data_IF_062923649077
#
_entry.id   IF_062923649077
#
_cell.length_a   1.000
_cell.length_b   1.000
_cell.length_c   1.000
_cell.angle_alpha   90.00
_cell.angle_beta   90.00
_cell.angle_gamma   90.00
#
_symmetry.space_group_name_H-M   'P 1'
#
loop_
_entity.id
_entity.type
_entity.pdbx_description
1 polymer ?
#
# COMPACT_ATOMS: atom_id res chain seq x y z
N UNK A 1 2.94 1.93 -30.19
CA UNK A 1 4.10 3.20 -29.47
C UNK A 1 4.35 4.26 -30.72
N UNK A 2 4.42 5.15 -30.53
CA UNK A 2 4.69 6.23 -31.68
C UNK A 2 6.16 5.96 -31.96
N UNK A 3 6.59 6.47 -32.86
CA UNK A 3 7.65 5.92 -33.84
C UNK A 3 8.39 7.60 -33.26
N UNK A 4 9.96 7.38 -33.51
CA UNK A 4 10.58 8.86 -33.07
C UNK A 4 10.34 10.12 -34.07
N UNK A 5 10.32 9.92 -35.03
CA UNK A 5 9.87 11.45 -35.93
C UNK A 5 8.19 11.72 -35.46
N UNK A 6 7.64 10.49 -35.36
CA UNK A 6 6.09 11.07 -34.44
C UNK A 6 6.29 11.94 -33.44
N UNK A 7 7.09 11.27 -32.48
CA UNK A 7 7.21 11.93 -31.41
C UNK A 7 7.78 13.74 -31.49
N UNK A 8 8.61 13.54 -32.53
CA UNK A 8 9.53 15.02 -32.86
C UNK A 8 8.29 15.94 -33.15
N UNK A 9 7.38 15.59 -34.20
CA UNK A 9 6.29 15.89 -34.11
C UNK A 9 5.46 16.90 -33.46
N UNK A 10 4.73 15.85 -32.66
CA UNK A 10 4.24 15.65 -31.52
C UNK A 10 4.84 17.02 -30.35
N UNK A 11 5.85 17.33 -30.36
CA UNK A 11 6.92 18.00 -29.57
C UNK A 11 7.28 19.49 -30.32
N UNK A 12 7.31 19.13 -31.63
CA UNK A 12 7.25 20.83 -31.79
C UNK A 12 5.69 21.56 -31.97
N UNK A 13 4.65 20.24 -32.44
CA UNK A 13 3.02 21.18 -32.33
C UNK A 13 2.79 21.31 -30.78
N UNK A 14 3.18 20.81 -30.07
CA UNK A 14 3.17 21.33 -28.15
C UNK A 14 4.09 22.54 -28.12
N UNK A 15 5.33 22.51 -28.42
CA UNK A 15 5.78 23.53 -28.31
C UNK A 15 5.67 25.10 -29.26
N UNK A 16 4.49 24.93 -30.07
CA UNK A 16 3.73 25.84 -31.20
C UNK A 16 2.83 26.64 -30.06
N UNK A 17 2.02 25.86 -28.90
CA UNK A 17 0.80 26.10 -28.08
C UNK A 17 1.22 27.49 -27.66
N UNK A 18 0.24 28.28 -27.91
CA UNK A 18 -0.08 29.81 -26.79
C UNK A 18 -0.27 28.87 -25.23
N UNK A 19 0.18 30.12 -24.58
CA UNK A 19 -0.06 29.85 -23.15
C UNK A 19 -1.35 29.10 -22.70
N UNK A 20 -2.06 29.41 -23.21
CA UNK A 20 -3.92 29.11 -22.77
C UNK A 20 -4.08 27.61 -22.96
N UNK A 21 -3.36 27.46 -23.94
CA UNK A 21 -3.63 26.36 -24.71
C UNK A 21 -2.44 25.01 -23.97
N UNK A 22 -1.69 25.22 -23.76
CA UNK A 22 -0.52 24.49 -23.16
C UNK A 22 -0.64 24.33 -21.94
N UNK A 23 -1.79 25.12 -20.72
CA UNK A 23 -1.95 25.39 -19.93
C UNK A 23 -3.37 24.29 -20.02
N UNK A 24 -4.25 24.28 -20.42
CA UNK A 24 -5.14 23.34 -21.00
C UNK A 24 -4.16 22.05 -21.10
N UNK A 25 -3.45 21.76 -22.14
CA UNK A 25 -2.78 20.16 -22.08
C UNK A 25 -2.35 20.15 -21.02
N UNK A 26 -1.53 20.65 -19.99
CA UNK A 26 -1.08 20.49 -18.67
C UNK A 26 -2.70 19.74 -18.44
N UNK A 27 -3.23 20.76 -17.77
CA UNK A 27 -4.30 20.04 -16.92
C UNK A 27 -5.08 18.75 -17.21
N UNK A 28 -5.11 18.73 -18.88
CA UNK A 28 -5.44 17.82 -19.10
C UNK A 28 -5.03 16.20 -19.40
N UNK A 29 -3.63 16.65 -18.91
CA UNK A 29 -2.28 15.46 -18.90
C UNK A 29 -2.46 15.12 -16.88
N UNK A 30 -2.63 15.95 -16.33
CA UNK A 30 -2.61 15.88 -15.34
C UNK A 30 -4.17 15.23 -14.82
N UNK A 31 -4.95 15.41 -15.18
CA UNK A 31 -6.27 14.50 -14.75
C UNK A 31 -6.08 13.55 -15.28
N UNK A 32 -5.83 13.30 -16.63
CA UNK A 32 -5.43 11.63 -17.59
C UNK A 32 -4.90 10.89 -16.30
N UNK A 33 -3.50 11.41 -15.80
CA UNK A 33 -2.20 10.57 -14.77
C UNK A 33 -3.61 10.63 -13.65
N UNK A 34 -3.64 11.63 -13.21
CA UNK A 34 -5.12 11.02 -11.74
C UNK A 34 -5.99 10.22 -12.29
N UNK A 35 -6.86 9.84 -13.21
CA UNK A 35 -7.70 8.84 -13.69
C UNK A 35 -6.61 7.74 -13.68
N UNK A 36 -6.56 7.24 -14.60
CA UNK A 36 -5.25 6.20 -14.80
C UNK A 36 -4.49 5.41 -13.26
N UNK A 37 -4.30 6.81 -12.37
CA UNK A 37 -4.02 5.97 -10.60
C UNK A 37 -5.34 5.42 -10.32
N UNK A 38 -6.04 6.57 -9.85
CA UNK A 38 -7.53 5.84 -9.63
C UNK A 38 -7.64 4.65 -9.62
N UNK A 39 -7.59 4.57 -11.42
CA UNK A 39 -8.39 2.91 -12.41
C UNK A 39 -7.25 1.73 -11.27
N UNK A 40 -6.04 2.21 -11.82
CA UNK A 40 -4.98 0.78 -10.88
C UNK A 40 -5.20 1.19 -9.02
N UNK A 41 -5.32 1.78 -8.75
CA UNK A 41 -5.76 2.12 -7.39
C UNK A 41 -6.79 1.27 -6.99
N UNK A 42 -8.17 1.43 -7.82
CA UNK A 42 -9.36 0.04 -7.51
C UNK A 42 -8.89 -1.05 -8.06
N UNK A 43 -8.14 -1.19 -9.11
CA UNK A 43 -7.64 -2.76 -9.52
C UNK A 43 -6.87 -3.34 -8.60
N UNK A 44 -5.97 -2.68 -7.65
CA UNK A 44 -4.82 -3.29 -6.78
C UNK A 44 -5.76 -3.27 -5.88
N UNK A 45 -6.62 -2.45 -5.14
CA UNK A 45 -7.69 -2.61 -4.02
C UNK A 45 -8.38 -3.78 -4.25
N UNK A 46 -8.91 -4.34 -5.19
CA UNK A 46 -9.92 -5.55 -5.92
C UNK A 46 -9.44 -6.49 -6.09
N UNK A 47 -8.28 -6.93 -6.00
CA UNK A 47 -7.20 -8.34 -6.06
C UNK A 47 -6.64 -7.98 -4.28
N UNK A 48 -6.60 -7.19 -3.61
CA UNK A 48 -6.16 -7.44 -2.24
C UNK A 48 -7.19 -7.85 -1.85
N UNK A 49 -8.66 -7.72 -1.96
CA UNK A 49 -9.69 -7.51 -1.59
C UNK A 49 -10.50 -9.45 -1.60
N UNK A 50 -9.93 -9.60 -3.05
CA UNK A 50 -10.24 -10.97 -3.57
C UNK A 50 -9.20 -12.50 -2.94
N UNK A 51 -7.90 -11.50 -2.19
CA UNK A 51 -7.31 -12.77 -1.23
C UNK A 51 -7.41 -13.06 -0.40
N UNK A 52 -7.02 -14.46 -0.05
CA UNK A 52 -7.36 -14.91 1.45
C UNK A 52 -6.92 -14.36 2.68
N UNK A 53 -7.40 -14.24 3.64
CA UNK A 53 -6.92 -13.42 5.06
C UNK A 53 -5.77 -14.22 5.26
N UNK A 54 -4.88 -14.73 4.89
CA UNK A 54 -3.51 -15.07 5.07
C UNK A 54 -2.76 -14.54 3.79
N UNK A 55 -2.96 -14.79 2.49
CA UNK A 55 -2.09 -13.99 1.95
C UNK A 55 -1.99 -12.34 1.60
N UNK A 56 -3.76 -12.04 2.14
CA UNK A 56 -3.83 -10.22 1.92
C UNK A 56 -2.32 -9.92 3.39
N UNK A 57 -2.12 -11.02 4.43
CA UNK A 57 -1.21 -10.33 5.46
C UNK A 57 0.12 -11.04 4.66
N UNK A 58 0.42 -12.08 4.65
CA UNK A 58 2.05 -11.61 3.70
C UNK A 58 2.07 -10.65 2.78
N UNK A 59 1.30 -10.52 1.94
CA UNK A 59 1.41 -8.96 1.19
C UNK A 59 1.44 -7.75 2.16
N UNK A 60 1.14 -7.80 3.40
CA UNK A 60 0.76 -6.75 4.28
C UNK A 60 2.91 -6.73 5.03
N UNK A 61 2.88 -7.69 4.81
CA UNK A 61 4.53 -8.49 5.56
C UNK A 61 5.39 -7.37 4.62
N UNK A 62 5.11 -8.37 3.28
CA UNK A 62 6.16 -7.67 2.27
C UNK A 62 5.96 -6.34 2.36
N UNK A 63 5.17 -5.60 2.11
CA UNK A 63 4.90 -3.96 1.91
C UNK A 63 5.58 -3.71 3.37
N UNK A 64 5.51 -4.40 4.55
CA UNK A 64 6.28 -3.58 5.31
C UNK A 64 8.06 -4.24 5.90
N UNK A 65 8.30 -5.46 5.15
CA UNK A 65 9.67 -5.54 4.75
C UNK A 65 10.49 -5.00 3.69
N UNK A 66 9.92 -4.32 2.58
CA UNK A 66 10.35 -3.46 1.24
C UNK A 66 10.91 -2.18 2.37
N UNK A 67 12.28 -2.88 2.56
CA UNK A 67 13.03 -1.88 2.59
C UNK A 67 13.36 -1.24 4.24
N UNK A 68 14.15 -2.01 5.07
CA UNK A 68 14.85 -1.52 6.44
C UNK A 68 15.80 0.24 6.26
N UNK A 69 15.18 1.40 5.44
CA UNK A 69 15.45 2.33 4.76
C UNK A 69 14.52 3.61 5.41
N UNK A 70 13.32 2.97 5.09
CA UNK A 70 12.43 4.10 5.21
C UNK A 70 11.53 3.75 6.53
N UNK A 71 11.10 4.92 6.79
CA UNK A 71 11.08 5.06 8.57
C UNK A 71 9.19 5.31 8.56
N UNK A 72 8.47 4.29 7.47
CA UNK A 72 7.11 4.13 7.25
C UNK A 72 6.61 2.88 7.04
N UNK A 73 7.33 2.15 7.29
CA UNK A 73 6.99 0.52 7.20
C UNK A 73 6.06 0.05 7.66
N UNK A 74 5.45 0.21 8.68
CA UNK A 74 4.35 0.19 9.46
C UNK A 74 3.39 0.70 8.80
N UNK A 75 2.94 2.06 8.41
CA UNK A 75 2.40 2.61 7.57
C UNK A 75 1.69 2.14 6.16
N UNK A 76 2.87 1.49 5.79
CA UNK A 76 2.29 0.68 4.05
C UNK A 76 1.77 -0.80 3.92
N UNK A 77 2.83 -1.18 5.71
CA UNK A 77 1.78 -2.78 5.76
C UNK A 77 -0.08 -2.46 6.27
N UNK A 78 -0.11 -1.31 7.66
CA UNK A 78 -1.32 -1.02 7.75
C UNK A 78 -2.31 -0.38 6.36
N UNK A 79 -2.02 0.25 5.76
CA UNK A 79 -2.61 0.83 4.38
C UNK A 79 -2.96 -0.99 3.73
N UNK A 80 -1.89 -1.79 2.95
CA UNK A 80 -2.35 -3.09 2.52
C UNK A 80 -3.48 -3.66 3.22
N UNK A 81 -3.36 -3.85 4.16
CA UNK A 81 -4.21 -4.80 5.53
C UNK A 81 -5.66 -3.90 4.76
N UNK A 82 -5.92 -2.34 5.51
CA UNK A 82 -7.01 -2.07 5.28
C UNK A 82 -7.70 -2.08 4.29
N UNK A 83 -6.62 -1.55 2.77
CA UNK A 83 -7.42 -1.89 1.79
C UNK A 83 -7.71 -3.75 0.83
N UNK A 84 -7.42 -4.38 1.83
CA UNK A 84 -7.76 -5.58 1.72
C UNK A 84 -9.19 -6.06 2.24
N UNK A 85 -9.29 -5.01 2.86
CA UNK A 85 -10.77 -5.12 3.55
C UNK A 85 -10.40 -5.44 5.16
N UNK A 86 -9.45 -5.61 5.88
CA UNK A 86 -9.45 -5.36 6.91
C UNK A 86 -9.50 -4.44 7.87
N UNK A 87 -10.54 -3.98 7.55
CA UNK A 87 -11.44 -2.43 8.62
C UNK A 87 -12.38 -3.02 9.69
N UNK A 88 -12.00 -2.61 10.77
CA UNK A 88 -12.33 -3.02 12.06
C UNK A 88 -12.94 -4.03 12.57
N UNK A 89 -12.28 -5.19 13.38
CA UNK A 89 -12.76 -6.42 14.15
C UNK A 89 -11.46 -7.37 13.99
N UNK A 90 -11.98 -8.40 14.93
CA UNK A 90 -11.70 -9.59 15.18
C UNK A 90 -10.29 -10.38 14.43
N UNK A 91 -10.72 -9.60 12.34
CA UNK A 91 -9.35 -10.15 11.65
C UNK A 91 -8.30 -9.45 11.94
N UNK A 92 -8.12 -8.37 12.43
CA UNK A 92 -6.74 -7.10 12.32
C UNK A 92 -5.85 -8.35 13.75
N UNK A 93 -7.16 -8.93 14.70
CA UNK A 93 -6.24 -9.60 15.93
C UNK A 93 -6.38 -10.66 15.74
N UNK A 94 -6.03 -11.76 14.64
CA UNK A 94 -6.30 -12.76 14.32
C UNK A 94 -4.85 -12.64 13.71
N UNK A 95 -5.02 -11.59 12.26
CA UNK A 95 -3.76 -11.26 11.39
C UNK A 95 -2.46 -11.03 12.76
N UNK A 96 -2.08 -10.06 13.61
CA UNK A 96 -1.25 -9.82 14.44
C UNK A 96 -1.05 -11.32 15.31
N UNK A 97 -1.67 -12.08 15.94
CA UNK A 97 -1.79 -12.85 15.94
C UNK A 97 -0.50 -14.13 15.38
N UNK A 98 -1.34 -14.87 14.19
CA UNK A 98 -0.58 -15.32 13.32
C UNK A 98 0.59 -15.48 12.44
N UNK A 99 1.28 -13.71 12.61
CA UNK A 99 2.62 -13.44 11.86
C UNK A 99 3.31 -13.75 13.36
N UNK A 100 2.83 -13.10 14.33
CA UNK A 100 3.54 -12.91 15.83
C UNK A 100 3.91 -14.39 16.13
N UNK A 101 2.89 -15.15 15.56
CA UNK A 101 2.74 -16.67 15.76
C UNK A 101 4.18 -17.48 14.98
N UNK A 102 3.91 -17.42 13.68
CA UNK A 102 4.93 -17.62 13.16
C UNK A 102 6.39 -17.21 13.48
N UNK A 103 6.64 -15.59 13.85
CA UNK A 103 7.88 -15.23 14.20
C UNK A 103 8.57 -16.27 15.24
N UNK A 104 7.20 -16.75 16.68
CA UNK A 104 7.64 -17.50 17.49
C UNK A 104 8.06 -18.71 17.49
N UNK A 105 7.30 -19.26 16.13
CA UNK A 105 7.83 -20.99 15.50
C UNK A 105 9.43 -20.82 15.14
N UNK A 106 9.47 -19.64 14.34
CA UNK A 106 11.24 -19.60 13.45
C UNK A 106 12.21 -19.05 14.50
N UNK A 107 11.54 -18.28 16.10
CA UNK A 107 12.58 -18.06 17.03
C UNK A 107 12.40 -18.30 18.12
N UNK A 108 12.37 -20.00 18.29
CA UNK A 108 11.35 -20.15 19.77
C UNK A 108 11.98 -20.19 20.93
N UNK A 109 13.43 -19.82 20.86
CA UNK A 109 14.13 -19.17 22.47
C UNK A 109 14.14 -17.67 22.42
N UNK A 110 13.86 -16.94 21.84
CA UNK A 110 13.92 -15.47 21.66
C UNK A 110 13.06 -14.88 23.20
N UNK A 111 12.76 -15.31 24.18
CA UNK A 111 12.05 -15.00 25.09
C UNK A 111 10.45 -15.13 24.68
N UNK A 112 10.08 -16.10 24.91
CA UNK A 112 8.36 -16.75 24.43
C UNK A 112 7.13 -15.93 24.90
N UNK A 113 7.92 -15.52 26.18
CA UNK A 113 6.81 -14.72 27.41
C UNK A 113 7.32 -13.39 27.01
N UNK A 114 8.36 -12.64 26.65
CA UNK A 114 8.39 -11.04 26.19
C UNK A 114 7.52 -11.09 25.25
N UNK A 115 8.38 -11.98 23.82
CA UNK A 115 7.58 -11.46 22.91
C UNK A 115 5.64 -11.78 22.87
N UNK A 116 5.27 -12.55 23.64
CA UNK A 116 3.64 -12.98 23.50
C UNK A 116 3.20 -11.66 24.55
N UNK A 117 4.21 -11.30 25.52
CA UNK A 117 3.65 -9.75 26.12
C UNK A 117 3.55 -8.60 25.10
N UNK A 118 5.19 -8.71 23.89
CA UNK A 118 4.84 -7.25 23.23
C UNK A 118 4.08 -7.35 22.16
N UNK A 119 3.10 -8.61 21.95
CA UNK A 119 2.72 -8.89 20.87
C UNK A 119 0.96 -8.44 21.50
N UNK A 120 0.80 -8.99 22.82
CA UNK A 120 -0.68 -8.49 22.89
C UNK A 120 -0.70 -6.96 23.18
N UNK A 121 0.81 -5.96 24.04
CA UNK A 121 0.47 -4.53 23.95
C UNK A 121 0.65 -3.79 22.56
N UNK A 122 1.10 -4.77 21.35
CA UNK A 122 1.15 -4.17 20.41
C UNK A 122 -0.50 -4.30 19.58
N UNK A 123 -1.04 -5.26 19.85
CA UNK A 123 -2.33 -5.43 19.44
C UNK A 123 -3.10 -4.60 19.98
N UNK A 124 -2.90 -4.29 21.56
CA UNK A 124 -3.66 -3.36 22.22
C UNK A 124 -3.66 -1.79 21.97
N UNK A 125 -2.00 -1.62 21.23
CA UNK A 125 -2.24 0.06 21.08
C UNK A 125 -2.94 0.37 20.05
N UNK A 126 -3.04 -0.45 18.63
CA UNK A 126 -3.20 -0.71 17.38
C UNK A 126 -4.93 -0.50 17.77
N UNK A 127 -5.42 -1.00 18.78
CA UNK A 127 -7.20 -1.48 18.71
C UNK A 127 -7.09 -0.09 19.59
N UNK A 128 -6.23 0.66 20.37
CA UNK A 128 -7.07 2.09 21.02
C UNK A 128 -6.55 2.97 20.16
N UNK A 129 -5.67 3.31 19.50
CA UNK A 129 -5.31 4.23 18.84
C UNK A 129 -6.32 4.63 17.44
N UNK A 130 -7.49 3.55 17.10
CA UNK A 130 -8.87 3.96 16.54
C UNK A 130 -10.17 4.52 17.74
N UNK A 131 -9.31 4.93 18.61
CA UNK A 131 -10.12 5.26 19.85
C UNK A 131 -10.69 6.78 19.33
N UNK A 132 -9.92 8.05 18.80
CA UNK A 132 -9.42 9.13 18.56
C UNK A 132 -9.90 9.48 17.03
#
# INVERSE_FOLDING_TARGET
>A
MLKDDELDELARAVAALDDKDAGRLKGAVLELRHRRQAMADVARIAKLQAMSDFDAFEAAIDAGQVLTVDVHTIDKALQVIREAGFVRGKGLKVLYRAGWNDALNRYPNDGDAEYKQARDNAIERVLMLERV
#
